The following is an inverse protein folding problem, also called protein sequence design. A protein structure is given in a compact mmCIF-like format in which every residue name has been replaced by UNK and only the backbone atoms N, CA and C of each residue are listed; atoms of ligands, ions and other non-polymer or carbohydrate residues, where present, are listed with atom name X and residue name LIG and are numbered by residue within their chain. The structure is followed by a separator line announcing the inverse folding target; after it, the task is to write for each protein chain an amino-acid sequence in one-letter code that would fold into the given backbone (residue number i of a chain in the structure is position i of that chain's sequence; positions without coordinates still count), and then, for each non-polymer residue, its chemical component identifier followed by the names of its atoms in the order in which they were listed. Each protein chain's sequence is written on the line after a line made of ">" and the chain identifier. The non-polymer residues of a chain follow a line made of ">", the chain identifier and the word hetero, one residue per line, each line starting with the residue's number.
data_IF_320985518318
#
_entry.id   IF_320985518318
#
_cell.length_a   1.000
_cell.length_b   1.000
_cell.length_c   1.000
_cell.angle_alpha   90.00
_cell.angle_beta   90.00
_cell.angle_gamma   90.00
#
_symmetry.space_group_name_H-M   'P 1'
#
loop_
_entity.id
_entity.type
_entity.pdbx_description
1 polymer ?
#
# COMPACT_ATOMS: atom_id res chain seq x y z
N UNK A 1 8.54 2.64 29.43
CA UNK A 1 8.04 1.91 28.32
C UNK A 1 6.33 1.66 27.91
N UNK A 2 5.55 2.31 27.10
CA UNK A 2 4.73 2.25 26.49
C UNK A 2 4.55 1.65 25.42
N UNK A 3 3.77 0.75 25.50
CA UNK A 3 3.62 -0.36 24.50
C UNK A 3 2.56 0.17 23.18
N UNK A 4 3.13 1.09 22.30
CA UNK A 4 2.62 1.48 21.00
C UNK A 4 1.51 0.63 20.14
N UNK A 5 0.09 0.72 20.61
CA UNK A 5 -1.13 0.68 20.15
C UNK A 5 -1.09 1.35 18.75
N UNK A 6 -0.88 -0.26 17.38
CA UNK A 6 -0.55 -0.18 16.00
C UNK A 6 -2.27 0.17 15.47
N UNK A 7 -2.36 1.47 15.59
CA UNK A 7 -3.77 1.87 14.45
C UNK A 7 -2.53 2.16 13.08
N UNK A 8 -3.30 1.09 11.84
CA UNK A 8 -2.68 0.66 10.48
C UNK A 8 -3.59 1.83 9.75
N UNK A 9 -3.17 2.87 9.72
CA UNK A 9 -4.33 3.81 8.40
C UNK A 9 -2.89 4.01 7.40
N UNK A 10 -2.35 3.33 6.73
CA UNK A 10 -2.28 4.08 5.19
C UNK A 10 -3.11 5.05 4.87
N UNK A 11 -2.71 5.86 4.42
CA UNK A 11 -2.84 7.28 3.67
C UNK A 11 -3.08 7.35 2.30
N UNK A 12 -3.83 7.19 0.79
CA UNK A 12 -4.16 7.31 0.02
C UNK A 12 -3.82 8.90 -0.25
N UNK A 13 -2.66 9.31 -0.70
CA UNK A 13 -2.50 10.92 -1.15
C UNK A 13 -3.56 11.16 -2.32
N UNK A 14 -4.59 12.68 -1.88
CA UNK A 14 -5.67 12.59 -2.91
C UNK A 14 -5.29 12.50 -4.40
N UNK A 15 -5.44 11.37 -4.81
CA UNK A 15 -5.62 11.45 -6.44
C UNK A 15 -6.59 10.54 -6.83
N UNK A 16 -7.95 10.95 -7.18
CA UNK A 16 -9.34 10.04 -7.94
C UNK A 16 -9.75 9.82 -6.17
N UNK A 17 -11.00 10.10 -6.62
CA UNK A 17 -12.13 10.08 -5.33
C UNK A 17 -12.98 8.84 -5.00
N UNK A 18 -12.10 8.03 -4.73
CA UNK A 18 -12.12 6.65 -3.72
C UNK A 18 -11.11 6.59 -2.53
N UNK A 19 -12.25 6.54 -1.74
CA UNK A 19 -11.62 6.18 -0.17
C UNK A 19 -11.34 4.52 0.19
N UNK A 20 -10.18 4.03 -0.41
CA UNK A 20 -10.13 2.54 0.29
C UNK A 20 -9.90 2.72 1.78
N UNK A 21 -10.74 2.37 2.37
CA UNK A 21 -10.56 1.58 3.70
C UNK A 21 -9.95 0.47 3.91
N UNK A 22 -8.66 0.26 3.92
CA UNK A 22 -8.24 -1.01 4.40
C UNK A 22 -8.13 -1.97 6.13
N UNK A 23 -8.70 -2.70 6.28
CA UNK A 23 -9.10 -3.40 7.12
C UNK A 23 -7.50 -3.97 7.13
N UNK A 24 -6.42 -4.05 7.84
CA UNK A 24 -5.81 -5.22 8.27
C UNK A 24 -6.32 -5.78 9.60
N UNK A 25 -6.32 -7.24 9.44
CA UNK A 25 -6.66 -8.36 10.56
C UNK A 25 -5.32 -8.45 11.54
N UNK A 26 -5.28 -7.45 12.55
CA UNK A 26 -5.32 -7.50 13.85
C UNK A 26 -5.89 -6.71 14.62
N UNK A 27 -7.32 -7.34 14.98
CA UNK A 27 -7.98 -6.25 15.88
C UNK A 27 -8.26 -7.20 17.17
N UNK A 28 -7.36 -7.22 18.53
CA UNK A 28 -7.84 -7.63 19.49
C UNK A 28 -7.40 -6.10 20.41
N UNK A 29 -8.35 -5.03 20.76
CA UNK A 29 -8.23 -4.27 21.52
C UNK A 29 -9.57 -3.20 21.77
N UNK A 30 -10.36 -3.43 22.95
CA UNK A 30 -11.15 -2.98 23.46
C UNK A 30 -11.25 -1.41 23.66
N UNK A 31 -12.33 -0.66 22.55
CA UNK A 31 -11.65 0.95 22.66
C UNK A 31 -13.07 0.95 21.54
N UNK A 32 -13.53 0.82 20.97
CA UNK A 32 -13.97 1.61 19.60
C UNK A 32 -15.30 2.44 20.13
N UNK A 33 -15.96 3.52 19.77
CA UNK A 33 -16.67 4.67 20.01
C UNK A 33 -17.84 3.91 19.43
N UNK A 34 -19.14 3.59 20.13
CA UNK A 34 -20.18 2.97 19.70
C UNK A 34 -20.67 3.60 18.47
N UNK A 35 -21.04 3.33 17.50
CA UNK A 35 -21.18 3.68 16.01
C UNK A 35 -23.08 3.43 15.99
N UNK A 36 -23.45 3.87 16.85
CA UNK A 36 -24.94 4.51 17.16
C UNK A 36 -25.42 5.83 17.19
N UNK A 37 -24.37 7.04 16.91
CA UNK A 37 -24.78 8.56 17.10
C UNK A 37 -24.47 8.94 15.91
N UNK A 38 -24.70 8.78 15.11
CA UNK A 38 -24.55 9.77 13.64
C UNK A 38 -26.25 9.66 13.04
N UNK A 39 -27.17 10.95 13.17
CA UNK A 39 -28.33 10.67 13.02
C UNK A 39 -28.05 11.49 10.87
N UNK A 40 -28.91 10.24 10.48
CA UNK A 40 -29.54 10.57 9.12
C UNK A 40 -28.80 10.60 7.84
N UNK A 41 -27.82 10.19 7.76
CA UNK A 41 -26.92 9.50 6.33
C UNK A 41 -26.60 8.24 6.61
N UNK A 42 -27.34 7.52 6.01
CA UNK A 42 -27.40 6.08 5.17
C UNK A 42 -25.81 6.30 3.85
N UNK A 43 -24.83 6.18 4.91
CA UNK A 43 -23.30 5.67 4.26
C UNK A 43 -23.69 4.72 3.10
N UNK A 44 -24.27 5.28 1.84
CA UNK A 44 -24.48 4.51 0.92
C UNK A 44 -23.18 4.07 0.22
N UNK A 45 -22.06 2.87 0.98
CA UNK A 45 -20.79 2.22 -0.04
C UNK A 45 -21.31 1.54 -1.33
N UNK A 46 -20.63 2.54 -2.10
CA UNK A 46 -21.11 2.11 -3.22
C UNK A 46 -20.04 1.21 -3.68
N UNK A 47 -18.66 0.39 -3.14
CA UNK A 47 -17.86 -0.43 -3.58
C UNK A 47 -17.14 -0.80 -2.29
N UNK A 48 -16.42 -1.89 -1.95
CA UNK A 48 -16.40 -2.14 -0.60
C UNK A 48 -14.53 -2.81 -1.64
N UNK A 49 -13.71 -2.51 -0.68
CA UNK A 49 -11.96 -2.70 -0.58
C UNK A 49 -11.64 -3.61 0.11
N UNK A 50 -11.09 -4.46 0.37
CA UNK A 50 -10.43 -5.41 0.67
C UNK A 50 -8.82 -5.76 0.64
N UNK A 51 -8.22 -5.28 1.72
CA UNK A 51 -6.75 -5.32 1.84
C UNK A 51 -6.24 -6.53 2.46
N UNK A 52 -5.41 -7.21 1.45
CA UNK A 52 -4.66 -8.40 1.83
C UNK A 52 -2.98 -7.72 2.50
N UNK A 53 -3.17 -7.69 3.82
CA UNK A 53 -1.51 -7.26 4.30
C UNK A 53 -1.31 -8.14 5.47
N UNK A 54 -0.62 -9.53 4.73
CA UNK A 54 -0.43 -10.84 5.61
C UNK A 54 0.92 -10.88 5.70
N UNK A 55 1.32 -10.98 7.18
CA UNK A 55 2.85 -11.00 6.97
C UNK A 55 3.75 -12.70 7.70
N UNK A 56 2.33 -13.66 8.12
CA UNK A 56 2.67 -15.09 8.43
C UNK A 56 1.77 -16.13 8.45
N UNK A 57 1.39 -16.00 7.25
CA UNK A 57 0.21 -17.65 6.69
C UNK A 57 0.54 -17.53 4.97
N UNK A 58 0.75 -18.66 4.81
CA UNK A 58 0.67 -18.64 2.71
C UNK A 58 -0.73 -19.36 2.78
N UNK A 59 -1.68 -20.00 3.76
CA UNK A 59 -2.85 -20.46 3.47
C UNK A 59 -3.94 -19.62 2.83
N UNK A 60 -5.10 -20.66 1.78
CA UNK A 60 -6.02 -20.06 2.04
C UNK A 60 -6.27 -18.67 1.51
N UNK A 61 -5.44 -17.78 0.69
CA UNK A 61 -5.51 -16.60 0.86
C UNK A 61 -5.63 -16.61 -0.45
N UNK A 62 -5.75 -17.56 -1.62
CA UNK A 62 -6.16 -17.54 -3.42
C UNK A 62 -7.69 -17.76 -3.39
N UNK A 63 -8.19 -18.78 -2.14
CA UNK A 63 -9.66 -19.46 -1.83
C UNK A 63 -10.67 -17.90 -1.42
N UNK A 64 -9.53 -17.31 -0.70
CA UNK A 64 -10.49 -16.06 -0.18
C UNK A 64 -10.90 -14.69 -1.23
N UNK A 65 -9.74 -14.98 -1.71
CA UNK A 65 -9.38 -13.92 -2.99
C UNK A 65 -10.76 -14.31 -4.64
N UNK A 66 -11.02 -15.75 -4.94
CA UNK A 66 -11.98 -16.42 -5.65
C UNK A 66 -13.15 -15.67 -4.90
N UNK A 67 -13.30 -16.25 -3.51
CA UNK A 67 -14.82 -16.17 -3.11
C UNK A 67 -15.03 -14.66 -3.07
N UNK A 68 -14.27 -13.57 -2.70
CA UNK A 68 -14.82 -12.28 -2.86
C UNK A 68 -15.16 -11.34 -3.76
N UNK A 69 -14.18 -11.84 -5.04
CA UNK A 69 -14.48 -11.97 -6.43
C UNK A 69 -15.49 -12.14 -6.56
N UNK A 70 -15.77 -13.42 -6.38
CA UNK A 70 -17.19 -14.15 -7.03
C UNK A 70 -18.45 -13.43 -6.34
N UNK A 71 -18.29 -13.01 -5.03
CA UNK A 71 -19.35 -12.32 -4.33
C UNK A 71 -19.78 -11.00 -4.98
N UNK A 72 -18.80 -9.97 -5.16
CA UNK A 72 -19.04 -8.89 -5.70
C UNK A 72 -19.52 -8.87 -7.00
N UNK A 73 -19.41 -10.25 -8.17
CA UNK A 73 -20.27 -10.43 -8.90
C UNK A 73 -21.48 -10.32 -8.81
N UNK A 74 -22.22 -11.56 -7.88
CA UNK A 74 -23.34 -11.94 -7.85
C UNK A 74 -24.15 -10.63 -7.31
N UNK A 75 -23.76 -9.74 -5.99
CA UNK A 75 -24.20 -8.80 -5.51
C UNK A 75 -24.10 -7.41 -6.16
N UNK A 76 -24.25 -7.72 -7.56
CA UNK A 76 -23.90 -6.28 -8.28
C UNK A 76 -23.16 -4.92 -7.83
N UNK A 77 -22.36 -5.24 -7.37
CA UNK A 77 -21.56 -4.60 -6.65
C UNK A 77 -20.33 -4.63 -6.79
N UNK A 78 -19.17 -3.96 -7.31
CA UNK A 78 -18.03 -4.37 -7.16
C UNK A 78 -16.87 -4.48 -5.59
N UNK A 79 -16.36 -5.77 -5.65
CA UNK A 79 -15.15 -5.78 -5.06
C UNK A 79 -13.99 -5.83 -5.40
N UNK A 80 -13.54 -4.68 -4.77
CA UNK A 80 -11.93 -4.12 -5.21
C UNK A 80 -10.69 -4.98 -4.43
N UNK A 81 -10.36 -5.66 -4.79
CA UNK A 81 -9.32 -6.94 -4.22
C UNK A 81 -7.66 -6.02 -4.27
N UNK A 82 -7.43 -5.26 -3.11
CA UNK A 82 -6.22 -5.30 -2.63
C UNK A 82 -5.06 -5.43 -2.14
N UNK A 83 -3.71 -5.69 -2.32
CA UNK A 83 -2.63 -6.79 -1.39
C UNK A 83 -1.75 -5.64 -0.98
N UNK A 84 -0.57 -5.61 -0.02
CA UNK A 84 0.67 -4.94 0.30
C UNK A 84 1.08 -6.04 0.65
N UNK A 85 2.17 -6.83 -0.58
CA UNK A 85 2.59 -7.84 -0.53
C UNK A 85 3.97 -6.92 -0.17
N UNK A 86 5.25 -8.03 0.47
CA UNK A 86 6.61 -7.28 0.72
C UNK A 86 7.06 -7.71 -0.41
N UNK A 87 8.77 -6.83 -0.73
CA UNK A 87 9.47 -6.78 -2.50
C UNK A 87 9.56 -7.98 -3.06
N UNK A 88 9.76 -9.10 -2.17
CA UNK A 88 10.06 -10.02 -2.14
C UNK A 88 9.12 -10.84 -3.64
N UNK A 89 9.47 -11.39 -5.34
CA UNK A 89 9.02 -12.25 -6.11
C UNK A 89 9.40 -13.53 -6.04
N UNK A 90 8.68 -14.40 -6.30
CA UNK A 90 6.99 -13.96 -5.38
C UNK A 90 6.95 -13.47 -4.44
N UNK A 91 5.70 -12.92 -3.73
CA UNK A 91 5.73 -12.72 -2.60
C UNK A 91 5.50 -14.21 -1.65
N UNK A 92 5.83 -14.25 -0.69
CA UNK A 92 5.85 -15.66 0.01
C UNK A 92 4.62 -15.70 0.70
N UNK A 93 4.02 -15.29 1.25
CA UNK A 93 2.36 -15.38 1.55
C UNK A 93 1.25 -15.08 1.09
N UNK A 94 1.56 -14.31 0.05
CA UNK A 94 0.23 -13.74 -1.07
C UNK A 94 0.90 -14.38 -2.62
N UNK A 95 1.97 -14.69 -2.80
CA UNK A 95 2.16 -15.58 -3.90
C UNK A 95 1.09 -15.82 -4.56
N UNK A 96 0.44 -16.97 -4.33
CA UNK A 96 -1.02 -18.26 -4.50
C UNK A 96 -1.26 -17.39 -5.04
N UNK A 97 -2.28 -16.16 -4.02
CA UNK A 97 -3.23 -15.54 -4.41
C UNK A 97 -3.23 -14.24 -5.62
N UNK A 98 -2.03 -13.48 -5.72
CA UNK A 98 -1.24 -13.07 -6.61
C UNK A 98 -1.59 -13.18 -8.06
N UNK A 99 -0.80 -14.74 -8.02
CA UNK A 99 -1.23 -15.32 -9.17
C UNK A 99 -2.56 -15.83 -9.77
N UNK A 100 -3.51 -15.75 -9.28
CA UNK A 100 -4.96 -16.09 -9.37
C UNK A 100 -5.46 -14.71 -10.17
N UNK A 101 -4.77 -13.50 -10.52
CA UNK A 101 -5.01 -12.67 -11.29
C UNK A 101 -6.31 -11.64 -10.64
N UNK A 102 -6.39 -11.86 -9.96
CA UNK A 102 -7.84 -11.07 -9.24
C UNK A 102 -7.86 -9.71 -8.41
N UNK A 103 -6.29 -9.04 -8.32
CA UNK A 103 -5.94 -8.27 -7.42
C UNK A 103 -6.02 -6.62 -8.64
N UNK A 104 -7.16 -5.65 -7.72
CA UNK A 104 -6.96 -4.30 -8.45
C UNK A 104 -6.14 -3.89 -8.48
N UNK A 105 -5.44 -3.37 -7.14
CA UNK A 105 -4.95 -2.50 -6.82
C UNK A 105 -3.50 -3.15 -6.04
N UNK A 106 -2.43 -3.32 -6.32
CA UNK A 106 -1.15 -3.70 -5.43
C UNK A 106 0.07 -2.54 -4.56
N UNK A 107 -0.18 -2.70 -3.32
CA UNK A 107 1.11 -1.57 -3.14
C UNK A 107 2.05 -2.36 -2.44
N UNK A 108 3.47 -2.48 -3.26
CA UNK A 108 4.51 -3.36 -2.63
C UNK A 108 5.41 -2.58 -1.84
N UNK A 109 5.69 -3.26 -0.56
CA UNK A 109 6.58 -2.93 0.48
C UNK A 109 8.04 -2.75 -0.03
N UNK A 110 8.70 -1.56 -0.74
CA UNK A 110 9.95 -2.01 -0.96
C UNK A 110 10.80 -0.97 0.34
N UNK A 111 10.70 -1.81 1.34
CA UNK A 111 11.71 -1.20 2.49
C UNK A 111 11.79 -2.40 3.51
N UNK A 112 12.57 -2.36 4.49
CA UNK A 112 12.39 -3.37 5.16
C UNK A 112 13.34 -4.59 4.94
N UNK A 113 13.57 -4.81 3.40
CA UNK A 113 14.32 -5.18 2.44
C UNK A 113 15.42 -5.53 1.87
N UNK A 114 16.73 -5.10 2.39
CA UNK A 114 18.03 -4.55 1.84
C UNK A 114 18.20 -4.98 0.47
N UNK A 115 17.67 -5.79 -0.40
CA UNK A 115 18.24 -6.39 -1.10
C UNK A 115 17.35 -6.06 -2.65
N UNK A 116 16.07 -5.36 -2.28
CA UNK A 116 15.31 -5.02 -3.37
C UNK A 116 14.43 -3.51 -2.42
N UNK A 117 15.18 -2.97 -2.09
CA UNK A 117 14.74 -1.39 -1.17
C UNK A 117 15.95 -0.37 -2.05
N UNK A 118 15.58 1.06 -1.43
CA UNK A 118 16.51 1.96 -1.77
C UNK A 118 18.32 1.75 0.09
N UNK A 119 18.88 2.06 -0.64
CA UNK A 119 20.28 2.25 -0.08
C UNK A 119 20.84 2.90 0.58
N UNK A 120 20.20 3.63 1.97
CA UNK A 120 20.64 4.48 2.21
C UNK A 120 21.50 5.02 2.43
N UNK A 121 22.92 4.09 3.08
CA UNK A 121 24.06 4.71 3.12
C UNK A 121 24.74 4.44 1.91
N UNK A 122 24.53 4.27 0.24
CA UNK A 122 25.11 4.29 -0.48
C UNK A 122 24.43 5.65 -1.77
N UNK A 123 23.24 6.11 -1.49
CA UNK A 123 22.06 6.58 -2.41
C UNK A 123 21.62 5.81 -3.61
N UNK A 124 22.08 4.57 -3.70
CA UNK A 124 21.64 3.85 -4.67
C UNK A 124 20.41 3.34 -5.08
N UNK A 125 19.47 3.57 -6.02
CA UNK A 125 18.39 3.27 -6.43
C UNK A 125 18.18 2.24 -6.94
N UNK A 126 19.09 1.53 -7.07
CA UNK A 126 19.02 0.57 -8.16
C UNK A 126 18.25 -1.24 -8.08
N UNK A 127 18.14 -0.97 -6.69
CA UNK A 127 17.81 -2.39 -6.24
C UNK A 127 16.04 -2.24 -6.41
N UNK A 128 15.80 -0.73 -6.10
CA UNK A 128 14.49 -0.45 -6.11
C UNK A 128 13.81 -0.70 -7.10
N UNK A 129 14.26 -0.03 -8.10
CA UNK A 129 14.27 0.52 -9.45
C UNK A 129 13.90 -0.86 -10.57
N UNK A 130 14.84 -2.41 -9.99
CA UNK A 130 14.44 -3.90 -10.59
C UNK A 130 13.48 -4.27 -9.62
N UNK A 131 13.59 -4.39 -8.26
CA UNK A 131 12.54 -4.74 -7.71
C UNK A 131 10.67 -4.20 -8.86
N UNK A 132 10.86 -3.40 -8.78
CA UNK A 132 9.93 -2.30 -9.58
C UNK A 132 9.53 -3.01 -10.40
N UNK A 133 10.77 -2.67 -11.52
CA UNK A 133 10.34 -3.76 -12.74
C UNK A 133 9.76 -5.14 -12.66
N UNK A 134 10.23 -5.64 -11.82
CA UNK A 134 10.33 -7.23 -11.18
C UNK A 134 8.71 -7.39 -11.49
N UNK A 135 8.17 -6.54 -10.33
CA UNK A 135 6.42 -6.17 -9.81
C UNK A 135 5.75 -6.02 -11.09
N UNK A 136 5.94 -5.18 -11.77
CA UNK A 136 5.04 -5.01 -12.75
C UNK A 136 4.99 -5.51 -14.31
N UNK A 137 6.35 -5.91 -14.70
CA UNK A 137 6.43 -6.83 -15.88
C UNK A 137 5.87 -8.41 -15.62
N UNK A 138 6.32 -8.87 -14.26
CA UNK A 138 5.58 -10.31 -13.78
C UNK A 138 3.75 -10.53 -13.30
N UNK A 139 3.77 -9.93 -12.77
CA UNK A 139 2.33 -9.86 -12.20
C UNK A 139 1.29 -9.24 -12.93
N UNK A 140 0.13 -10.29 -12.97
CA UNK A 140 -1.28 -9.70 -13.71
C UNK A 140 -2.22 -9.27 -12.18
N UNK A 141 -1.70 -7.57 -12.25
CA UNK A 141 -2.79 -6.75 -11.31
C UNK A 141 -3.17 -5.96 -12.18
N UNK A 142 -4.30 -4.45 -11.85
CA UNK A 142 -4.79 -3.33 -12.07
C UNK A 142 -3.52 -2.19 -12.13
N UNK A 143 -3.81 -1.88 -11.14
CA UNK A 143 -2.44 -0.51 -10.92
C UNK A 143 -1.56 -0.99 -10.25
N UNK A 144 -0.46 -0.74 -10.11
CA UNK A 144 0.74 -1.40 -8.62
C UNK A 144 1.06 0.06 -7.87
N UNK A 145 1.30 0.14 -6.86
CA UNK A 145 1.88 1.28 -6.59
C UNK A 145 3.22 0.99 -5.25
N UNK A 146 4.02 2.20 -5.62
CA UNK A 146 5.15 1.82 -4.46
C UNK A 146 5.43 2.25 -3.29
N UNK A 147 5.33 1.14 -2.35
CA UNK A 147 5.06 1.27 -0.85
C UNK A 147 6.26 1.66 -0.22
N UNK A 148 6.53 3.09 0.27
CA UNK A 148 7.65 3.32 1.52
C UNK A 148 7.54 4.11 2.11
N UNK A 149 8.05 4.05 3.65
CA UNK A 149 8.01 4.41 5.20
C UNK A 149 8.07 5.99 5.08
N UNK A 150 7.10 6.70 5.21
CA UNK A 150 7.20 8.10 5.51
C UNK A 150 8.36 8.80 6.18
N UNK A 151 9.09 7.95 7.19
CA UNK A 151 10.20 8.17 8.12
C UNK A 151 11.10 7.06 8.12
N UNK A 152 12.42 7.78 8.40
CA UNK A 152 13.27 6.58 9.16
C UNK A 152 12.97 6.15 9.84
N UNK A 153 12.39 6.27 10.94
CA UNK A 153 11.67 5.75 12.20
C UNK A 153 10.72 5.32 11.79
N UNK A 154 10.06 4.70 10.65
CA UNK A 154 8.60 4.10 10.78
C UNK A 154 8.80 2.83 9.86
N UNK A 155 9.99 2.38 9.46
CA UNK A 155 10.59 1.15 9.23
C UNK A 155 12.22 0.75 10.01
N UNK A 156 12.54 -0.15 9.90
CA UNK A 156 14.10 -0.74 10.28
C UNK A 156 15.07 -0.05 8.94
N UNK A 157 14.75 -0.35 7.54
CA UNK A 157 15.03 0.28 6.70
C UNK A 157 14.42 0.67 5.53
N UNK A 158 15.40 1.49 4.39
CA UNK A 158 14.78 1.93 2.78
C UNK A 158 13.71 2.75 3.23
N UNK A 159 14.08 3.42 4.14
CA UNK A 159 13.45 5.29 3.53
C UNK A 159 14.00 5.63 2.26
N UNK A 160 13.11 6.95 1.81
CA UNK A 160 13.78 7.30 0.31
C UNK A 160 13.74 8.58 1.00
N UNK A 161 14.67 9.59 0.79
CA UNK A 161 14.46 11.07 0.97
C UNK A 161 13.58 11.19 -0.28
N UNK A 162 13.03 12.77 -0.28
CA UNK A 162 12.02 13.32 -0.79
C UNK A 162 12.26 13.54 -2.48
N UNK A 163 13.50 14.11 -2.49
CA UNK A 163 13.88 14.96 -3.46
C UNK A 163 14.77 13.40 -4.60
N UNK A 164 15.21 12.64 -4.13
CA UNK A 164 15.44 11.10 -4.39
C UNK A 164 14.32 10.30 -5.29
N UNK A 165 13.29 10.38 -4.32
CA UNK A 165 11.84 10.05 -4.78
C UNK A 165 11.26 10.50 -6.14
N UNK A 166 11.43 11.93 -5.94
CA UNK A 166 10.44 12.99 -6.61
C UNK A 166 11.52 12.83 -8.23
N UNK A 167 12.64 13.45 -7.95
CA UNK A 167 13.38 13.43 -9.25
C UNK A 167 14.81 12.87 -9.85
N UNK A 168 14.94 11.34 -8.86
CA UNK A 168 15.60 9.60 -9.84
C UNK A 168 14.76 8.84 -9.81
N UNK A 169 13.91 8.53 -9.13
CA UNK A 169 12.66 7.55 -9.03
C UNK A 169 11.49 7.49 -9.84
N UNK A 170 10.61 8.14 -9.54
CA UNK A 170 9.36 8.40 -9.95
C UNK A 170 9.90 8.95 -12.20
N UNK A 171 10.53 9.17 -12.36
CA UNK A 171 10.77 9.58 -13.95
C UNK A 171 11.22 8.30 -14.30
N UNK A 172 11.48 7.13 -13.60
CA UNK A 172 11.67 5.77 -13.93
C UNK A 172 10.44 4.64 -13.75
N UNK A 173 9.84 4.91 -12.65
CA UNK A 173 8.81 4.16 -12.42
C UNK A 173 7.57 4.69 -12.94
N UNK A 174 7.08 5.42 -13.19
CA UNK A 174 5.82 6.16 -13.68
C UNK A 174 6.27 5.88 -15.68
N UNK A 175 7.02 5.11 -16.23
CA UNK A 175 7.16 4.59 -17.49
C UNK A 175 6.57 3.17 -17.40
N UNK A 176 6.12 2.57 -16.33
CA UNK A 176 4.92 1.68 -16.54
C UNK A 176 3.69 2.25 -16.44
N UNK A 177 2.82 1.19 -17.86
CA UNK A 177 1.64 1.01 -17.51
C UNK A 177 0.59 1.00 -15.83
N UNK A 178 1.15 -0.05 -15.46
CA UNK A 178 1.03 -0.24 -13.94
C UNK A 178 1.06 0.81 -13.16
N UNK A 179 1.81 2.16 -13.25
CA UNK A 179 2.11 2.68 -12.32
C UNK A 179 0.57 3.54 -11.81
N UNK A 180 0.33 3.21 -10.15
CA UNK A 180 -0.62 3.61 -9.80
C UNK A 180 -0.46 4.94 -9.21
N UNK A 181 0.50 4.69 -8.50
CA UNK A 181 1.10 6.08 -7.24
C UNK A 181 2.27 5.56 -6.54
N UNK A 182 2.32 6.27 -5.20
CA UNK A 182 2.92 5.68 -3.76
C UNK A 182 1.94 5.67 -2.68
N UNK A 183 2.19 4.62 -1.86
CA UNK A 183 1.56 4.89 -0.80
C UNK A 183 3.04 4.71 0.81
N UNK A 184 2.05 5.31 1.39
CA UNK A 184 3.48 5.51 2.77
C UNK A 184 2.89 5.03 3.51
N UNK A 185 3.78 4.57 4.55
CA UNK A 185 4.07 4.17 5.57
C UNK A 185 4.11 4.81 6.89
N UNK A 186 3.59 5.71 7.87
CA UNK A 186 2.13 5.88 7.62
C UNK A 186 1.67 7.09 7.49
N UNK A 187 0.71 7.40 7.93
CA UNK A 187 -0.31 8.37 8.30
C UNK A 187 0.26 9.29 9.52
N UNK A 188 0.63 8.63 10.49
CA UNK A 188 1.40 8.84 11.82
C UNK A 188 3.00 9.89 11.46
N UNK A 189 3.62 8.95 10.55
CA UNK A 189 4.53 9.38 10.35
C UNK A 189 4.92 10.34 9.51
N UNK A 190 4.24 10.79 7.95
CA UNK A 190 3.77 11.31 7.51
C UNK A 190 3.42 13.00 7.93
N UNK A 191 2.59 13.19 9.06
CA UNK A 191 1.59 14.14 9.62
C UNK A 191 3.40 14.64 10.35
N UNK A 192 4.18 13.88 11.11
CA UNK A 192 4.98 14.68 11.58
C UNK A 192 6.27 15.02 10.75
N UNK A 193 6.48 14.58 9.34
CA UNK A 193 7.50 14.72 8.24
C UNK A 193 7.44 15.22 7.54
N UNK A 194 6.29 15.52 6.99
CA UNK A 194 5.71 16.48 5.75
C UNK A 194 6.38 15.40 4.73
N UNK A 195 6.20 13.87 4.82
CA UNK A 195 6.78 13.62 3.88
C UNK A 195 6.14 13.54 2.24
N UNK A 196 5.07 13.72 2.21
CA UNK A 196 4.29 13.58 0.80
C UNK A 196 4.06 15.15 0.80
N UNK A 197 3.84 15.66 1.67
CA UNK A 197 3.18 17.36 1.88
C UNK A 197 4.48 18.51 1.36
N UNK A 198 5.88 18.16 1.40
CA UNK A 198 6.97 18.92 1.36
C UNK A 198 7.63 18.96 0.03
N UNK A 199 7.30 18.06 -0.76
CA UNK A 199 7.55 18.06 -2.10
C UNK A 199 6.65 18.83 -3.69
N UNK A 200 5.54 18.69 -2.72
CA UNK A 200 4.68 18.99 -3.51
C UNK A 200 4.26 20.85 -2.98
N UNK A 201 4.69 20.95 -2.03
CA UNK A 201 4.48 22.61 -1.59
C UNK A 201 5.82 23.28 -2.35
N UNK A 202 7.05 23.03 -2.94
CA UNK A 202 8.30 23.35 -3.06
C UNK A 202 7.64 23.62 -4.62
N UNK A 203 6.71 22.55 -5.49
CA UNK A 203 6.48 23.17 -6.68
C UNK A 203 5.44 23.90 -7.32
N UNK A 204 4.66 24.30 -6.00
CA UNK A 204 3.81 25.96 -6.21
C UNK A 204 4.34 26.86 -5.61
N UNK A 205 5.87 27.18 -5.22
CA UNK A 205 6.28 28.49 -4.60
C UNK A 205 7.33 29.00 -5.55
N UNK A 206 7.13 28.85 -6.94
CA UNK A 206 7.75 29.03 -8.03
C UNK A 206 7.05 30.20 -9.32
#
# INVERSE_FOLDING_TARGET
>A
MPEERNQSNALIGRWHRELLVGISSRCQGRGGVPLEQLPGREVVVSSIGIEFDIEASTLYWEDLARYLSAYGKRGRRKVYLTATPQCHFPDRNLGNALNTGLFDYLWIQLYNNPPFQYSAGSGDINSLVSSWNRWTTSIKAGKIFLGLPAAPQAAGSGCVPSDVLTFQILPLIKKSPKYGGVMVWSRYWDLQNGYILHPFRKVYEK
#
